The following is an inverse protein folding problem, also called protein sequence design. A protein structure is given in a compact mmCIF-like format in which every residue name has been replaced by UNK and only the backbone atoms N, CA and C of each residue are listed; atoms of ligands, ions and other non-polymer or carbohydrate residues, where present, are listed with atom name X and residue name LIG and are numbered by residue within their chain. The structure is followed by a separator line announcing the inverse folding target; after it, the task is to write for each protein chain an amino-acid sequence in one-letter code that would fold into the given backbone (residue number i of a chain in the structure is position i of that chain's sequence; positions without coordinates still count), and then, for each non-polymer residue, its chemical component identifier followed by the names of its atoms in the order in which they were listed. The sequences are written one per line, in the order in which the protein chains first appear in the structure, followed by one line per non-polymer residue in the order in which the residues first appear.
data_IF_603311711358
#
_entry.id   IF_603311711358
#
_cell.length_a   1.000
_cell.length_b   1.000
_cell.length_c   1.000
_cell.angle_alpha   90.00
_cell.angle_beta   90.00
_cell.angle_gamma   90.00
#
_symmetry.space_group_name_H-M   'P 1'
#
loop_
_entity.id
_entity.type
_entity.pdbx_description
1 polymer ?
#
# COMPACT_ATOMS: atom_id res chain seq x y z
N UNK A 1 -5.21 10.07 -0.19
CA UNK A 1 -5.59 9.17 -0.90
C UNK A 1 -4.44 7.59 -0.66
N UNK A 2 -3.08 7.83 -0.75
CA UNK A 2 -2.68 7.06 -0.55
C UNK A 2 -2.58 6.09 1.22
N UNK A 3 -2.38 6.83 1.78
CA UNK A 3 -2.77 5.97 3.15
C UNK A 3 -3.97 5.15 3.16
N UNK A 4 -4.78 5.91 2.39
CA UNK A 4 -5.94 4.72 2.37
C UNK A 4 -5.81 3.62 1.45
N UNK A 5 -5.46 3.53 0.35
CA UNK A 5 -5.05 2.51 -0.15
C UNK A 5 -3.36 1.54 0.86
N UNK A 6 -3.02 2.07 1.81
CA UNK A 6 -1.83 1.50 2.11
C UNK A 6 -2.72 0.31 3.50
N UNK A 7 -3.96 1.28 3.97
CA UNK A 7 -4.42 0.69 5.03
C UNK A 7 -5.83 -0.53 4.38
N UNK A 8 -5.77 -0.37 3.24
CA UNK A 8 -7.23 -1.49 1.97
C UNK A 8 -6.20 -2.52 2.12
N UNK A 9 -4.85 -2.56 1.84
CA UNK A 9 -3.51 -3.79 0.89
C UNK A 9 -4.03 -5.07 1.84
N UNK A 10 -3.83 -4.81 3.23
CA UNK A 10 -4.04 -5.94 4.31
C UNK A 10 -4.91 -6.36 4.26
N UNK A 11 -6.20 -5.77 4.32
CA UNK A 11 -7.58 -6.33 4.55
C UNK A 11 -8.10 -6.80 2.86
N UNK A 12 -7.66 -6.60 1.83
CA UNK A 12 -7.94 -7.14 0.70
C UNK A 12 -6.80 -8.12 0.01
N UNK A 13 -6.04 -8.59 0.92
CA UNK A 13 -5.28 -9.35 0.67
C UNK A 13 -6.07 -10.73 1.56
N UNK A 14 -6.19 -10.99 2.77
CA UNK A 14 -7.24 -11.29 3.86
C UNK A 14 -8.64 -11.71 2.82
N UNK A 15 -9.30 -10.80 2.29
CA UNK A 15 -10.14 -11.17 2.08
C UNK A 15 -10.24 -11.89 0.45
N UNK A 16 -9.18 -11.51 -0.55
CA UNK A 16 -8.64 -12.37 -1.59
C UNK A 16 -8.52 -14.05 -1.27
N UNK A 17 -8.09 -13.90 0.12
CA UNK A 17 -7.59 -15.57 0.49
C UNK A 17 -8.60 -16.38 0.96
N UNK A 18 -9.67 -15.71 1.40
CA UNK A 18 -11.13 -15.66 1.99
C UNK A 18 -11.62 -16.47 1.11
N UNK A 19 -12.08 -15.76 -0.12
CA UNK A 19 -12.16 -15.74 -1.57
C UNK A 19 -12.31 -17.41 -1.74
N UNK A 20 -10.62 -17.49 -2.44
CA UNK A 20 -9.86 -18.67 -2.58
C UNK A 20 -10.14 -19.55 -2.22
N UNK A 21 -10.37 -19.52 -0.84
CA UNK A 21 -10.57 -20.85 0.40
C UNK A 21 -12.14 -20.91 -0.38
N UNK A 22 -13.06 -20.24 -0.06
CA UNK A 22 -14.45 -20.52 -0.21
C UNK A 22 -14.80 -20.92 -1.55
N UNK A 23 -13.73 -20.53 -2.85
CA UNK A 23 -14.11 -21.22 -4.20
C UNK A 23 -13.40 -22.62 -4.05
N UNK A 24 -12.44 -22.93 -3.49
CA UNK A 24 -11.65 -24.37 -3.21
C UNK A 24 -12.93 -25.47 -2.40
N UNK A 25 -13.51 -24.38 -1.31
CA UNK A 25 -14.60 -25.65 -1.06
C UNK A 25 -15.63 -25.97 -1.88
N UNK A 26 -16.11 -25.10 -2.73
CA UNK A 26 -17.29 -25.21 -3.73
C UNK A 26 -16.86 -26.35 -4.81
N UNK A 27 -15.45 -26.81 -4.66
CA UNK A 27 -14.63 -27.60 -5.63
C UNK A 27 -14.15 -27.31 -7.04
N UNK A 28 -13.86 -25.48 -6.92
CA UNK A 28 -13.36 -24.92 -8.09
C UNK A 28 -12.01 -25.32 -8.10
N UNK A 29 -11.39 -26.21 -9.15
CA UNK A 29 -10.04 -26.90 -9.22
C UNK A 29 -9.45 -26.09 -10.51
N UNK A 30 -8.63 -25.09 -9.96
CA UNK A 30 -8.02 -24.58 -11.65
C UNK A 30 -7.67 -24.99 -12.50
N UNK A 31 -6.83 -26.38 -12.03
CA UNK A 31 -5.45 -26.99 -12.37
C UNK A 31 -3.92 -26.70 -11.89
N UNK A 32 -3.10 -27.42 -12.29
CA UNK A 32 -1.45 -27.19 -11.61
C UNK A 32 -0.76 -26.01 -12.93
N UNK A 33 0.41 -25.68 -12.38
CA UNK A 33 0.95 -24.85 -13.52
C UNK A 33 0.58 -23.06 -13.79
N UNK A 34 1.22 -22.60 -14.75
CA UNK A 34 0.95 -21.18 -14.92
C UNK A 34 -0.27 -21.16 -15.19
N UNK A 35 -1.36 -21.48 -16.32
CA UNK A 35 -2.14 -21.36 -16.86
C UNK A 35 -3.24 -21.48 -15.69
N UNK A 36 -3.06 -22.87 -14.70
CA UNK A 36 -4.12 -23.00 -13.82
C UNK A 36 -4.20 -22.02 -12.84
N UNK A 37 -2.80 -21.14 -12.63
CA UNK A 37 -2.94 -19.82 -11.99
C UNK A 37 -3.99 -18.96 -12.53
N UNK A 38 -3.31 -18.43 -13.58
CA UNK A 38 -4.23 -17.25 -14.24
C UNK A 38 -6.23 -17.57 -14.57
N UNK A 39 -5.65 -18.59 -14.68
CA UNK A 39 -7.29 -19.14 -14.49
C UNK A 39 -8.31 -19.18 -13.11
N UNK A 40 -7.49 -19.26 -11.83
CA UNK A 40 -7.84 -19.35 -10.64
C UNK A 40 -8.15 -17.97 -10.33
N UNK A 41 -7.45 -16.59 -10.46
CA UNK A 41 -7.74 -15.13 -10.45
C UNK A 41 -8.74 -14.80 -11.04
N UNK A 42 -9.90 -15.47 -12.17
CA UNK A 42 -10.88 -14.89 -12.32
C UNK A 42 -11.86 -14.68 -11.50
N UNK A 43 -12.46 -16.01 -10.65
CA UNK A 43 -13.46 -16.05 -10.01
C UNK A 43 -13.37 -15.29 -8.55
N UNK A 44 -11.82 -15.15 -8.13
CA UNK A 44 -11.67 -14.29 -6.81
C UNK A 44 -11.64 -12.63 -7.56
N UNK A 45 -11.16 -12.61 -8.70
CA UNK A 45 -11.06 -10.97 -8.93
C UNK A 45 -12.78 -10.36 -8.91
N UNK A 46 -13.42 -10.95 -9.36
CA UNK A 46 -15.18 -10.40 -9.64
C UNK A 46 -15.38 -10.27 -8.46
N UNK A 47 -15.92 -11.24 -6.96
CA UNK A 47 -16.05 -10.45 -5.75
C UNK A 47 -15.24 -9.90 -5.36
N UNK A 48 -14.09 -10.08 -5.12
CA UNK A 48 -13.39 -9.10 -4.77
C UNK A 48 -13.30 -7.74 -5.62
N UNK A 49 -13.46 -7.12 -6.80
CA UNK A 49 -13.98 -5.83 -6.92
C UNK A 49 -15.45 -5.33 -6.36
N UNK A 50 -15.98 -6.49 -6.12
CA UNK A 50 -17.61 -5.76 -6.56
C UNK A 50 -17.51 -5.40 -4.56
N UNK A 51 -17.25 -6.49 -3.84
CA UNK A 51 -17.04 -6.12 -2.25
C UNK A 51 -16.13 -4.97 -2.13
N UNK A 52 -15.27 -4.57 -2.64
CA UNK A 52 -14.28 -3.49 -2.58
C UNK A 52 -14.97 -2.26 -2.94
N UNK A 53 -15.87 -1.83 -3.75
CA UNK A 53 -16.86 -0.99 -4.57
C UNK A 53 -17.89 -0.96 -3.21
N UNK A 54 -18.27 -1.76 -2.81
CA UNK A 54 -19.47 -1.64 -1.95
C UNK A 54 -18.77 -0.90 -0.18
N UNK A 55 -17.53 -1.13 -0.05
CA UNK A 55 -16.67 -0.63 0.51
C UNK A 55 -15.93 0.54 1.13
N UNK A 56 -16.19 0.67 -0.23
CA UNK A 56 -15.60 2.15 -0.66
C UNK A 56 -16.74 3.14 -0.75
N UNK A 57 -17.59 3.15 -1.00
CA UNK A 57 -19.19 3.77 -1.36
C UNK A 57 -19.75 4.46 0.51
N UNK A 58 -19.53 2.67 1.44
CA UNK A 58 -19.41 3.35 2.68
C UNK A 58 -18.87 4.08 3.49
N UNK A 59 -17.67 3.94 3.08
CA UNK A 59 -16.69 4.54 3.83
C UNK A 59 -16.63 6.38 3.16
N UNK A 60 -16.67 6.14 1.86
CA UNK A 60 -16.89 7.89 1.19
C UNK A 60 -18.41 8.45 2.11
N UNK A 61 -19.04 7.60 2.11
CA UNK A 61 -19.98 8.16 2.75
C UNK A 61 -20.07 8.34 4.55
N UNK A 62 -19.33 7.84 5.16
CA UNK A 62 -18.54 7.87 6.66
C UNK A 62 -17.74 8.93 6.50
N UNK A 63 -17.18 9.27 5.55
CA UNK A 63 -16.18 10.32 5.26
C UNK A 63 -16.88 11.45 5.24
N UNK A 64 -17.93 11.62 4.43
CA UNK A 64 -19.13 12.49 4.18
C UNK A 64 -19.92 13.42 5.83
N UNK A 65 -20.23 12.03 6.18
CA UNK A 65 -20.83 12.25 7.84
C UNK A 65 -20.24 12.99 8.22
N UNK A 66 -18.75 12.71 8.42
CA UNK A 66 -17.53 13.34 9.18
C UNK A 66 -17.38 14.34 9.61
N UNK A 67 -17.78 14.85 7.93
CA UNK A 67 -16.88 16.35 7.47
C UNK A 67 -15.59 16.38 6.61
N UNK A 68 -14.88 15.22 6.43
CA UNK A 68 -13.76 15.07 6.01
C UNK A 68 -13.75 15.72 4.88
N UNK A 69 -14.99 16.09 4.30
CA UNK A 69 -15.39 16.93 2.45
C UNK A 69 -14.67 18.39 2.87
N UNK A 70 -15.20 18.90 3.71
CA UNK A 70 -15.18 20.31 4.01
C UNK A 70 -13.48 20.82 5.34
N UNK A 71 -12.61 19.75 5.70
CA UNK A 71 -11.83 20.36 6.33
C UNK A 71 -10.55 20.09 5.52
N UNK A 72 -10.27 21.06 5.66
CA UNK A 72 -8.50 21.67 5.07
C UNK A 72 -7.02 20.61 6.30
N UNK A 73 -7.39 19.92 5.72
CA UNK A 73 -6.18 18.54 6.13
C UNK A 73 -5.56 18.84 7.45
N UNK A 74 -6.06 18.29 8.50
CA UNK A 74 -4.95 18.05 9.62
C UNK A 74 -3.91 17.14 9.09
N UNK A 75 -2.69 17.61 8.90
CA UNK A 75 -1.38 16.19 10.01
C UNK A 75 -1.60 16.02 10.81
N UNK A 76 -2.02 14.41 10.81
CA UNK A 76 -2.55 14.33 12.53
C UNK A 76 -1.10 12.98 12.49
N UNK A 77 -0.49 13.00 11.51
CA UNK A 77 1.18 12.62 11.99
C UNK A 77 2.09 13.64 10.94
N UNK A 78 2.77 14.69 12.55
CA UNK A 78 3.85 15.29 11.55
C UNK A 78 5.01 14.79 11.93
N UNK A 79 5.52 14.61 10.85
CA UNK A 79 6.92 13.98 10.93
C UNK A 79 7.77 15.50 12.07
N UNK A 80 8.38 14.78 12.94
CA UNK A 80 9.73 15.95 13.81
C UNK A 80 10.64 15.45 13.43
N UNK A 81 11.40 16.34 12.87
CA UNK A 81 12.91 16.20 12.54
C UNK A 81 13.40 15.60 14.18
N UNK A 82 14.28 14.38 14.26
CA UNK A 82 14.95 14.16 15.59
C UNK A 82 16.23 14.29 15.02
N UNK A 83 17.28 14.01 16.22
CA UNK A 83 18.99 13.57 16.05
C UNK A 83 19.03 13.04 15.40
N UNK A 84 17.99 11.46 15.23
CA UNK A 84 18.18 10.19 14.41
C UNK A 84 18.08 10.99 13.22
N UNK A 85 17.80 11.86 12.84
CA UNK A 85 17.94 12.03 11.32
C UNK A 85 19.19 12.77 10.87
N UNK A 86 19.40 13.99 11.96
CA UNK A 86 21.17 14.26 11.75
C UNK A 86 22.00 13.35 11.67
N UNK A 87 21.79 12.69 12.73
CA UNK A 87 22.94 11.10 12.96
C UNK A 87 23.15 10.58 11.58
N UNK A 88 22.13 10.26 10.73
CA UNK A 88 21.79 9.29 9.78
C UNK A 88 22.58 10.56 8.24
N UNK A 89 22.14 11.38 8.46
CA UNK A 89 22.58 12.15 7.21
C UNK A 89 23.80 12.94 7.76
N UNK A 90 24.72 13.00 8.57
CA UNK A 90 26.40 13.19 8.88
C UNK A 90 27.05 11.88 7.68
N UNK A 91 26.50 11.00 7.94
CA UNK A 91 27.94 9.90 6.92
C UNK A 91 27.78 10.07 5.78
N UNK A 92 26.21 10.70 4.88
CA UNK A 92 26.62 10.69 3.85
C UNK A 92 27.22 12.37 3.34
N UNK A 93 26.61 12.89 4.06
CA UNK A 93 27.49 14.75 3.89
C UNK A 93 29.01 14.68 4.07
N UNK A 94 29.49 13.55 4.60
CA UNK A 94 30.97 13.45 4.88
C UNK A 94 31.68 12.64 4.04
N UNK A 95 31.08 11.55 3.14
CA UNK A 95 31.07 10.88 1.85
C UNK A 95 31.23 11.68 0.67
N UNK A 96 30.10 12.67 0.70
CA UNK A 96 29.87 13.11 -0.66
C UNK A 96 30.96 14.28 -0.56
N UNK A 97 31.35 15.03 0.81
CA UNK A 97 32.67 16.31 0.64
C UNK A 97 34.03 15.58 0.66
N UNK A 98 34.37 14.20 0.54
CA UNK A 98 35.33 13.39 0.49
C UNK A 98 35.48 12.93 -1.54
N UNK A 99 34.29 12.85 -1.73
CA UNK A 99 34.47 12.31 -3.39
C UNK A 99 34.42 13.64 -3.75
N UNK A 100 33.79 15.14 -3.03
CA UNK A 100 34.15 16.07 -4.47
C UNK A 100 35.53 16.46 -3.81
N UNK A 101 36.15 17.13 -2.54
CA UNK A 101 37.67 16.72 -2.59
C UNK A 101 38.66 16.13 -3.36
N UNK A 102 38.54 14.81 -3.82
CA UNK A 102 39.20 13.70 -4.52
C UNK A 102 39.11 14.39 -5.88
N UNK A 103 37.61 14.59 -6.19
CA UNK A 103 37.38 14.93 -7.84
C UNK A 103 38.10 15.93 -7.95
N UNK A 104 37.80 17.53 -7.42
CA UNK A 104 38.75 18.74 -7.35
C UNK A 104 40.03 18.74 -6.89
N UNK A 105 40.99 17.41 -6.74
CA UNK A 105 42.30 17.39 -6.47
C UNK A 105 43.04 16.40 -7.78
N UNK A 106 42.06 15.67 -8.43
CA UNK A 106 42.12 14.47 -9.01
C UNK A 106 42.48 15.01 -10.81
N UNK A 107 41.24 15.65 -10.61
CA UNK A 107 40.82 16.35 -11.92
C UNK A 107 41.30 18.14 -11.99
#
# INVERSE_FOLDING_TARGET
MLLIALRFIPSLQLEARRIHEAQLCRGYNPGTGISGEIRSMRPIMIPLVANSLAKTQVLGLTLDMQGYRARKTLPLHKLIFGFGDVISAMPVLVILAALAYIHFFIV
#
